data_IF_364688745345
#
_entry.id   IF_364688745345
#
_cell.length_a   1.000
_cell.length_b   1.000
_cell.length_c   1.000
_cell.angle_alpha   90.00
_cell.angle_beta   90.00
_cell.angle_gamma   90.00
#
_symmetry.space_group_name_H-M   'P 1'
#
loop_
_entity.id
_entity.type
_entity.pdbx_description
1 polymer ?
#
# COMPACT_ATOMS: atom_id res chain seq x y z
N UNK A 1 -24.06 10.28 -6.12
CA UNK A 1 -22.88 9.55 -7.45
C UNK A 1 -21.72 10.71 -7.08
N UNK A 2 -21.00 9.54 -5.77
CA UNK A 2 -19.29 10.61 -5.25
C UNK A 2 -18.65 10.01 -6.60
N UNK A 3 -18.08 10.34 -7.03
CA UNK A 3 -16.84 10.13 -7.83
C UNK A 3 -16.13 9.68 -7.36
N UNK A 4 -15.40 7.96 -7.20
CA UNK A 4 -14.06 7.06 -6.68
C UNK A 4 -13.30 8.62 -6.56
N UNK A 5 -12.40 8.76 -5.42
CA UNK A 5 -11.67 9.72 -5.46
C UNK A 5 -10.14 9.68 -5.37
N UNK A 6 -9.84 8.49 -5.92
CA UNK A 6 -8.73 7.21 -6.71
C UNK A 6 -8.74 8.14 -8.07
N UNK A 7 -10.26 8.17 -8.77
CA UNK A 7 -10.13 8.85 -10.10
C UNK A 7 -9.81 10.16 -10.29
N UNK A 8 -10.19 11.23 -9.28
CA UNK A 8 -9.78 11.99 -9.22
C UNK A 8 -8.48 12.45 -9.94
N UNK A 9 -7.90 13.87 -11.02
CA UNK A 9 -7.12 13.92 -11.34
C UNK A 9 -6.33 14.54 -10.31
N UNK A 10 -4.86 14.19 -10.13
CA UNK A 10 -3.53 14.80 -9.37
C UNK A 10 -2.81 14.99 -10.42
N UNK A 11 -2.25 16.19 -10.89
CA UNK A 11 -1.17 16.60 -11.93
C UNK A 11 -1.66 16.01 -13.17
N UNK A 12 -2.72 15.60 -13.22
CA UNK A 12 -3.65 15.68 -15.14
C UNK A 12 -3.24 13.69 -14.80
N UNK A 13 -3.34 13.41 -13.92
CA UNK A 13 -3.39 12.10 -14.39
C UNK A 13 -4.23 11.30 -13.00
N UNK A 14 -5.18 10.33 -12.95
CA UNK A 14 -5.90 9.90 -12.00
C UNK A 14 -4.94 9.71 -10.83
N UNK A 15 -5.27 9.39 -9.05
CA UNK A 15 -4.53 9.52 -8.54
C UNK A 15 -4.21 7.60 -8.44
N UNK A 16 -4.66 7.20 -8.68
CA UNK A 16 -4.43 5.59 -8.35
C UNK A 16 -3.64 5.33 -9.95
N UNK A 17 -3.21 5.73 -10.81
CA UNK A 17 -2.16 5.34 -11.65
C UNK A 17 -1.12 6.32 -11.74
N UNK A 18 -1.17 7.02 -10.42
CA UNK A 18 0.21 7.74 -9.90
C UNK A 18 0.83 6.54 -8.91
N UNK A 19 0.07 6.17 -8.25
CA UNK A 19 0.39 4.87 -7.55
C UNK A 19 0.79 3.47 -7.87
N UNK A 20 0.16 3.38 -8.63
CA UNK A 20 0.48 2.37 -9.85
C UNK A 20 2.14 2.32 -10.35
N UNK A 21 2.07 3.23 -10.76
CA UNK A 21 3.35 3.60 -11.46
C UNK A 21 4.51 3.99 -10.74
N UNK A 22 4.53 4.61 -9.71
CA UNK A 22 5.04 4.53 -8.19
C UNK A 22 5.63 2.98 -7.91
N UNK A 23 4.65 2.36 -7.83
CA UNK A 23 4.91 0.69 -7.42
C UNK A 23 6.12 -0.48 -8.70
N UNK A 24 5.31 0.63 -9.90
CA UNK A 24 6.20 -0.14 -10.68
C UNK A 24 7.64 0.22 -10.90
N UNK A 25 7.66 1.63 -10.98
CA UNK A 25 8.83 1.97 -10.85
C UNK A 25 9.80 1.85 -9.68
N UNK A 26 9.51 1.78 -8.93
CA UNK A 26 10.21 1.16 -7.39
C UNK A 26 10.76 -0.35 -7.86
N UNK A 27 9.72 -0.84 -8.56
CA UNK A 27 10.72 -2.32 -8.83
C UNK A 27 10.27 -3.73 -8.46
N UNK A 28 8.70 -3.83 -7.82
CA UNK A 28 8.20 -4.50 -7.16
C UNK A 28 7.52 -5.88 -8.71
N UNK A 29 7.62 -6.90 -8.17
CA UNK A 29 7.31 -7.94 -9.26
C UNK A 29 6.31 -8.01 -9.37
N UNK A 30 5.23 -7.83 -8.69
CA UNK A 30 3.46 -7.70 -8.69
C UNK A 30 2.96 -6.79 -8.07
N UNK A 31 1.77 -6.06 -8.45
CA UNK A 31 1.16 -5.04 -8.10
C UNK A 31 -0.61 -5.66 -8.07
N UNK A 32 -0.49 -5.53 -6.72
CA UNK A 32 -2.00 -6.07 -6.66
C UNK A 32 -3.06 -5.09 -5.67
N UNK A 33 -4.07 -4.63 -6.45
CA UNK A 33 -5.08 -3.54 -5.96
C UNK A 33 -6.32 -4.20 -5.31
N UNK A 34 -6.76 -3.88 -4.30
CA UNK A 34 -7.82 -4.51 -3.86
C UNK A 34 -8.74 -3.21 -3.86
N UNK A 35 -10.21 -3.31 -4.68
CA UNK A 35 -11.17 -2.57 -4.68
C UNK A 35 -12.40 -3.52 -4.10
N UNK A 36 -13.80 -2.50 -3.73
CA UNK A 36 -14.71 -2.56 -2.83
C UNK A 36 -15.58 -3.24 -4.51
N UNK A 37 -17.06 -4.23 -4.41
CA UNK A 37 -17.53 -4.61 -5.36
C UNK A 37 -18.35 -3.12 -5.84
N UNK A 38 -18.39 -1.89 -5.13
CA UNK A 38 -19.42 -1.26 -5.64
C UNK A 38 -18.87 -0.04 -5.99
N UNK A 39 -17.68 -0.01 -5.99
CA UNK A 39 -16.68 0.73 -6.90
C UNK A 39 -16.43 0.59 -7.99
N UNK A 40 -17.44 0.59 -9.00
CA UNK A 40 -17.92 -0.11 -10.34
C UNK A 40 -16.77 0.56 -11.62
N UNK A 41 -16.89 1.99 -11.46
CA UNK A 41 -15.73 2.70 -12.25
C UNK A 41 -14.44 2.79 -12.34
N UNK A 42 -14.25 2.78 -10.69
CA UNK A 42 -12.97 2.39 -10.52
C UNK A 42 -12.28 0.96 -11.00
N UNK A 43 -12.93 0.15 -10.65
CA UNK A 43 -12.90 -1.59 -11.11
C UNK A 43 -12.79 -1.41 -12.43
N UNK A 44 -14.09 -1.02 -13.82
CA UNK A 44 -13.64 -1.08 -15.03
C UNK A 44 -12.22 0.04 -15.10
N UNK A 45 -11.96 1.15 -14.49
CA UNK A 45 -11.22 1.71 -14.91
C UNK A 45 -9.20 0.53 -14.53
N UNK A 46 -9.15 0.24 -13.83
CA UNK A 46 -8.21 -0.23 -13.57
C UNK A 46 -7.79 -2.04 -13.99
N UNK A 47 -9.14 -2.42 -14.39
CA UNK A 47 -8.79 -3.72 -15.83
C UNK A 47 -8.29 -3.36 -16.83
N UNK A 48 -8.18 -1.83 -17.26
CA UNK A 48 -7.12 -1.06 -18.49
C UNK A 48 -5.93 -1.18 -18.17
N UNK A 49 -5.53 -1.15 -16.57
CA UNK A 49 -4.38 -1.27 -16.48
C UNK A 49 -3.75 -2.37 -16.10
N UNK A 50 -1.98 -2.67 -16.29
CA UNK A 50 -1.58 -3.36 -15.77
C UNK A 50 -0.98 -3.86 -14.29
N UNK A 51 -2.02 -4.00 -13.70
CA UNK A 51 -2.31 -4.54 -12.20
C UNK A 51 -2.81 -5.78 -11.96
N UNK A 52 -3.08 -6.11 -11.30
CA UNK A 52 -3.82 -7.92 -10.57
C UNK A 52 -4.94 -6.65 -9.93
N UNK A 53 -6.38 -7.44 -10.04
CA UNK A 53 -7.33 -6.66 -9.27
C UNK A 53 -8.13 -7.63 -8.68
N UNK A 54 -8.40 -7.32 -7.36
CA UNK A 54 -8.55 -7.89 -6.42
C UNK A 54 -10.18 -7.67 -6.04
N UNK A 55 -11.24 -8.11 -6.00
CA UNK A 55 -12.83 -7.67 -6.29
C UNK A 55 -13.09 -8.32 -5.04
N UNK A 56 -13.26 -7.47 -3.89
CA UNK A 56 -13.86 -8.00 -2.78
C UNK A 56 -15.29 -7.75 -2.53
N UNK A 57 -16.03 -9.16 -2.52
CA UNK A 57 -17.86 -8.63 -2.37
C UNK A 57 -18.52 -8.96 -1.23
N UNK A 58 -17.48 -8.88 -0.26
CA UNK A 58 -17.96 -8.73 1.31
C UNK A 58 -17.64 -7.42 1.58
N UNK A 59 -18.50 -6.48 2.70
CA UNK A 59 -18.39 -5.53 3.31
C UNK A 59 -17.12 -5.56 3.81
N UNK A 60 -15.88 -4.66 3.55
CA UNK A 60 -14.16 -4.41 3.86
C UNK A 60 -14.62 -3.37 5.07
N UNK A 61 -15.36 -3.80 6.27
CA UNK A 61 -15.59 -2.47 7.00
C UNK A 61 -14.04 -1.70 7.66
N UNK A 62 -13.23 -2.73 7.58
CA UNK A 62 -11.85 -2.35 7.91
C UNK A 62 -11.01 -2.88 6.58
N UNK A 63 -9.96 -1.64 6.91
CA UNK A 63 -8.33 -1.33 5.94
C UNK A 63 -7.77 -2.84 5.83
N UNK A 64 -7.97 -3.52 7.40
CA UNK A 64 -7.35 -5.01 7.45
C UNK A 64 -8.04 -6.01 6.77
N UNK A 65 -9.21 -5.84 6.41
CA UNK A 65 -9.90 -7.24 5.38
C UNK A 65 -9.40 -6.83 4.36
N UNK A 66 -9.00 -5.71 3.95
CA UNK A 66 -8.31 -5.56 2.18
C UNK A 66 -7.26 -6.37 2.00
N UNK A 67 -6.48 -5.61 3.46
CA UNK A 67 -5.05 -6.57 3.07
C UNK A 67 -5.11 -8.19 3.46
N UNK A 68 -6.26 -8.50 4.23
CA UNK A 68 -6.15 -10.16 4.17
C UNK A 68 -6.52 -10.62 2.79
N UNK A 69 -7.65 -9.95 2.20
CA UNK A 69 -8.17 -10.20 0.68
C UNK A 69 -7.12 -10.50 -0.58
N UNK A 70 -6.03 -9.65 -0.46
CA UNK A 70 -4.94 -9.37 -0.98
C UNK A 70 -3.92 -9.92 -0.63
N UNK A 71 -3.56 -10.56 0.38
CA UNK A 71 -2.74 -11.50 0.90
C UNK A 71 -3.03 -12.96 0.16
N UNK A 72 -4.08 -13.62 0.80
CA UNK A 72 -4.77 -14.48 0.08
C UNK A 72 -4.74 -14.62 -1.39
N UNK A 73 -5.49 -13.92 -2.47
CA UNK A 73 -5.16 -13.67 -3.32
C UNK A 73 -3.52 -14.24 -3.58
N UNK A 74 -2.69 -13.32 -3.11
CA UNK A 74 -1.23 -13.87 -3.42
C UNK A 74 -0.58 -14.75 -3.39
N UNK A 75 -1.37 -15.43 -2.03
CA UNK A 75 -0.67 -17.00 -1.54
C UNK A 75 -1.07 -18.08 -2.91
N UNK A 76 -2.38 -17.45 -3.35
CA UNK A 76 -3.35 -18.28 -4.03
C UNK A 76 -2.30 -18.42 -5.58
N UNK A 77 -2.45 -16.92 -6.07
CA UNK A 77 -1.20 -17.04 -7.32
C UNK A 77 -0.42 -17.18 -7.76
N UNK A 78 0.13 -16.90 -6.44
CA UNK A 78 1.95 -16.91 -6.48
C UNK A 78 2.66 -17.32 -6.11
N UNK A 79 2.39 -18.50 -5.15
CA UNK A 79 2.67 -19.27 -4.19
C UNK A 79 4.12 -18.77 -3.91
N UNK A 80 4.30 -17.33 -2.78
CA UNK A 80 5.74 -16.89 -2.51
C UNK A 80 6.17 -17.79 -1.32
N UNK A 81 7.53 -17.69 -1.65
CA UNK A 81 8.31 -18.60 -0.91
C UNK A 81 8.92 -17.70 0.47
N UNK A 82 9.38 -18.50 1.42
CA UNK A 82 10.23 -17.79 3.19
C UNK A 82 10.98 -16.20 2.85
N UNK A 83 11.50 -16.55 1.54
CA UNK A 83 12.26 -15.32 1.08
C UNK A 83 11.64 -14.35 0.63
N UNK A 84 10.62 -14.66 0.21
CA UNK A 84 9.57 -12.90 -0.17
C UNK A 84 9.50 -12.39 0.68
N UNK A 85 8.76 -11.08 -0.12
CA UNK A 85 8.31 -9.86 0.86
C UNK A 85 7.03 -9.76 0.27
N UNK A 86 5.91 -8.95 1.02
CA UNK A 86 5.34 -7.89 0.27
C UNK A 86 5.50 -6.28 1.00
N UNK A 87 4.72 -5.54 0.13
CA UNK A 87 4.74 -4.18 0.78
C UNK A 87 3.11 -3.55 0.79
N UNK A 88 3.10 -2.93 1.55
CA UNK A 88 1.27 -2.08 2.01
C UNK A 88 1.83 -0.36 1.91
N UNK A 89 0.96 0.33 1.11
CA UNK A 89 0.81 0.93 1.31
C UNK A 89 -0.85 1.99 0.82
N UNK A 90 -1.47 2.65 0.89
CA UNK A 90 -3.02 3.29 0.58
C UNK A 90 -2.78 3.30 -0.52
N UNK A 91 -4.25 3.30 -1.57
CA UNK A 91 -4.04 3.67 -3.26
C UNK A 91 -4.22 5.13 -2.83
N UNK A 92 -4.51 5.73 -2.26
CA UNK A 92 -4.74 7.56 -2.44
C UNK A 92 -3.51 8.28 -1.69
N UNK A 93 -2.68 7.56 -2.16
CA UNK A 93 -1.06 8.70 -1.55
C UNK A 93 -0.67 8.98 -3.10
N UNK A 94 -1.15 9.77 -3.55
CA UNK A 94 -0.22 10.16 -5.19
C UNK A 94 1.42 10.59 -4.82
N UNK A 95 1.77 11.00 -3.85
CA UNK A 95 3.15 11.17 -3.98
C UNK A 95 4.02 10.05 -3.19
N UNK A 96 3.10 8.68 -3.57
CA UNK A 96 4.07 7.93 -3.32
C UNK A 96 5.28 7.86 -4.07
N UNK A 97 6.67 7.64 -3.28
CA UNK A 97 7.92 7.75 -3.89
C UNK A 97 8.58 6.64 -4.38
N UNK A 98 8.73 6.53 -5.74
CA UNK A 98 9.49 5.21 -6.20
C UNK A 98 10.51 4.88 -5.50
N UNK A 99 11.46 6.09 -4.82
CA UNK A 99 12.55 6.13 -4.94
C UNK A 99 12.48 5.26 -3.32
N UNK A 100 11.69 5.24 -2.34
CA UNK A 100 11.14 4.61 -1.48
C UNK A 100 10.79 3.21 -1.23
N UNK A 101 10.24 2.55 -2.02
CA UNK A 101 10.12 1.56 -2.54
C UNK A 101 11.12 0.69 -2.78
N UNK A 102 12.36 1.13 -3.58
CA UNK A 102 13.42 0.89 -4.48
C UNK A 102 14.33 0.91 -3.09
N UNK A 103 14.74 1.47 -2.33
CA UNK A 103 14.93 1.73 -1.16
C UNK A 103 15.01 0.56 -0.10
N UNK A 104 13.94 0.48 0.08
CA UNK A 104 13.07 -0.76 0.78
C UNK A 104 13.57 -2.13 0.73
N UNK A 105 13.23 -2.68 -0.60
CA UNK A 105 13.91 -3.14 -1.84
C UNK A 105 15.07 -3.70 -1.90
N UNK A 106 15.88 -2.78 -1.92
CA UNK A 106 17.39 -2.47 -1.77
C UNK A 106 17.34 -3.15 -0.40
N UNK A 107 17.21 -2.67 0.72
CA UNK A 107 17.36 -3.05 2.13
C UNK A 107 17.13 -4.05 2.46
N UNK A 108 16.32 -5.15 2.10
CA UNK A 108 15.34 -6.20 2.71
C UNK A 108 16.62 -7.53 2.28
N UNK A 109 16.58 -7.58 3.61
CA UNK A 109 17.68 -8.90 3.90
C UNK A 109 16.55 -10.11 3.91
N UNK A 110 16.89 -11.38 2.92
CA UNK A 110 16.15 -12.46 3.54
C UNK A 110 16.44 -13.66 4.38
N UNK A 111 17.18 -13.27 4.82
CA UNK A 111 17.82 -14.22 6.03
C UNK A 111 17.77 -13.81 6.89
N UNK A 112 17.95 -12.41 7.66
CA UNK A 112 17.07 -11.51 8.69
C UNK A 112 15.37 -11.56 8.54
N UNK A 113 14.97 -11.01 7.71
CA UNK A 113 13.45 -10.67 7.60
C UNK A 113 13.18 -9.80 8.10
N UNK A 114 13.23 -9.17 8.37
CA UNK A 114 12.74 -8.08 9.87
C UNK A 114 11.51 -7.06 8.58
N UNK A 115 10.51 -6.65 9.59
CA UNK A 115 9.79 -5.95 8.78
C UNK A 115 10.41 -4.23 8.46
N UNK A 116 10.43 -3.69 7.38
CA UNK A 116 11.20 -2.28 6.90
C UNK A 116 9.90 -1.50 6.69
N UNK A 117 10.46 -0.12 7.20
CA UNK A 117 9.32 1.03 7.07
C UNK A 117 10.05 1.87 6.88
N UNK A 118 9.71 2.93 5.88
CA UNK A 118 9.81 4.21 5.61
C UNK A 118 9.72 5.37 6.16
N UNK A 119 10.99 6.06 7.26
CA UNK A 119 10.54 7.06 8.27
C UNK A 119 11.09 8.09 7.52
N UNK A 120 10.23 9.32 7.90
CA UNK A 120 10.55 10.71 7.33
C UNK A 120 10.68 11.42 8.43
N UNK A 121 11.47 12.12 8.73
CA UNK A 121 11.64 13.25 9.83
C UNK A 121 11.39 12.27 11.01
N UNK A 122 11.72 11.69 11.50
CA UNK A 122 11.84 10.37 12.68
C UNK A 122 10.47 9.50 12.52
N UNK A 123 9.74 9.71 11.32
CA UNK A 123 8.00 9.27 11.77
C UNK A 123 8.05 8.15 10.80
N UNK A 124 7.69 7.01 10.98
CA UNK A 124 7.34 6.04 10.52
C UNK A 124 5.85 6.40 9.56
N UNK A 125 5.87 6.23 8.03
CA UNK A 125 5.25 6.14 7.42
C UNK A 125 5.36 5.04 6.01
N UNK A 126 4.16 5.05 5.18
CA UNK A 126 4.26 4.08 3.94
C UNK A 126 5.19 4.59 2.96
N UNK A 127 5.86 3.02 1.95
CA UNK A 127 5.23 1.99 2.07
C UNK A 127 5.84 0.99 3.21
N UNK A 128 5.21 0.39 3.64
CA UNK A 128 6.08 -0.29 4.55
C UNK A 128 6.20 -2.22 3.99
N UNK A 129 7.44 -2.44 4.09
CA UNK A 129 7.91 -3.70 3.28
C UNK A 129 7.67 -4.83 4.62
N UNK A 130 6.98 -5.79 4.46
CA UNK A 130 6.99 -7.38 5.59
C UNK A 130 7.17 -8.46 4.84
N UNK A 131 7.94 -9.20 5.46
CA UNK A 131 8.71 -10.60 4.52
C UNK A 131 7.31 -11.42 4.95
N UNK A 132 7.20 -12.41 3.71
CA UNK A 132 5.93 -13.10 3.75
C UNK A 132 5.66 -14.08 4.65
N UNK A 133 6.34 -14.17 5.72
CA UNK A 133 6.40 -15.12 6.55
C UNK A 133 4.55 -14.17 7.40
N UNK A 134 5.09 -13.30 7.04
CA UNK A 134 3.88 -12.16 8.33
C UNK A 134 2.42 -12.44 7.55
N UNK A 135 2.66 -12.65 6.39
CA UNK A 135 0.73 -13.03 5.82
C UNK A 135 0.29 -13.69 6.54
N UNK A 136 0.74 -14.91 7.59
CA UNK A 136 -0.14 -15.51 8.32
C UNK A 136 -0.24 -15.16 9.73
N UNK A 137 0.36 -14.23 10.02
CA UNK A 137 0.28 -13.26 11.60
C UNK A 137 -1.27 -12.12 10.83
N UNK A 138 -1.33 -11.65 9.80
CA UNK A 138 -2.06 -10.85 9.12
C UNK A 138 -3.40 -11.52 9.29
N UNK A 139 -3.17 -13.22 8.72
CA UNK A 139 -5.10 -13.77 8.60
C UNK A 139 -5.06 -14.27 10.10
N UNK A 140 -4.58 -14.23 11.25
CA UNK A 140 -4.70 -14.28 12.88
C UNK A 140 -4.79 -13.25 13.50
N UNK A 141 -4.82 -12.17 13.17
CA UNK A 141 -4.99 -10.72 14.03
C UNK A 141 -6.34 -10.92 14.07
N UNK A 142 -7.19 -10.38 15.41
CA UNK A 142 -8.23 -10.74 15.89
C UNK A 142 -9.15 -9.05 15.24
N UNK A 143 -10.12 -8.92 15.76
CA UNK A 143 -10.89 -8.15 15.23
C UNK A 143 -10.92 -6.51 15.35
N UNK A 144 -10.19 -6.34 16.44
CA UNK A 144 -9.52 -5.38 17.24
C UNK A 144 -8.16 -5.02 16.81
N UNK A 145 -7.75 -5.35 15.97
CA UNK A 145 -6.08 -5.32 15.99
C UNK A 145 -5.80 -4.51 13.93
N UNK A 146 -4.96 -4.27 14.17
CA UNK A 146 -4.42 -3.19 12.91
C UNK A 146 -3.43 -3.91 12.29
N UNK A 147 -2.57 -3.72 11.09
CA UNK A 147 -2.14 -3.74 10.49
C UNK A 147 -0.45 -3.18 11.21
N UNK A 148 -0.81 -1.92 12.13
CA UNK A 148 0.35 -1.16 13.02
C UNK A 148 0.64 -2.55 14.33
N UNK A 149 0.09 -3.30 15.05
CA UNK A 149 0.01 -4.11 16.06
C UNK A 149 1.37 -4.91 15.50
N UNK A 150 0.97 -5.41 14.63
CA UNK A 150 2.56 -6.24 14.03
C UNK A 150 4.03 -5.78 14.17
N UNK A 151 3.91 -5.01 14.22
CA UNK A 151 5.31 -3.65 14.31
C UNK A 151 5.78 -4.10 16.28
N UNK A 152 4.84 -4.39 17.04
CA UNK A 152 5.02 -4.55 18.42
C UNK A 152 5.17 -6.10 18.59
N UNK A 153 4.60 -7.20 17.64
CA UNK A 153 4.89 -8.42 17.44
C UNK A 153 5.97 -8.98 16.58
N UNK A 154 6.96 -8.22 16.04
CA UNK A 154 7.72 -8.60 15.32
C UNK A 154 9.11 -7.61 15.43
N UNK A 155 10.49 -7.67 15.07
CA UNK A 155 11.40 -7.62 14.72
C UNK A 155 10.83 -6.00 13.77
N UNK A 156 11.44 -5.35 13.56
CA UNK A 156 11.44 -3.62 12.47
C UNK A 156 12.22 -3.13 12.82
N UNK A 157 12.87 -2.64 11.22
CA UNK A 157 14.25 -1.51 11.52
C UNK A 157 13.38 -0.16 10.54
N UNK A 158 13.51 1.00 10.80
CA UNK A 158 13.40 1.76 10.36
C UNK A 158 14.42 2.60 9.09
N UNK A 159 14.03 2.76 7.80
CA UNK A 159 14.72 3.31 6.90
C UNK A 159 14.18 4.74 6.43
N UNK A 160 15.62 5.51 6.81
CA UNK A 160 15.47 6.58 6.62
C UNK A 160 15.39 7.55 5.17
N UNK A 161 14.42 8.07 4.90
CA UNK A 161 14.70 8.52 3.52
C UNK A 161 14.68 10.11 3.26
N UNK A 162 15.42 10.05 2.13
CA UNK A 162 15.89 11.45 2.05
C UNK A 162 14.77 12.47 0.79
N UNK A 163 13.39 11.86 1.03
CA UNK A 163 12.08 12.70 0.02
C UNK A 163 11.19 13.03 1.58
N UNK A 164 9.86 13.74 0.66
CA UNK A 164 8.87 13.40 1.34
C UNK A 164 8.25 12.84 1.69
N UNK A 165 7.49 13.05 2.89
CA UNK A 165 6.17 12.21 3.59
C UNK A 165 5.36 12.16 2.51
N UNK A 166 5.14 10.74 2.28
CA UNK A 166 3.89 10.83 1.34
C UNK A 166 2.67 11.51 2.05
N UNK A 167 1.50 12.18 1.29
CA UNK A 167 0.49 12.50 2.07
C UNK A 167 -0.46 11.87 1.27
N UNK A 168 -2.27 11.60 2.30
CA UNK A 168 -3.49 10.99 1.39
C UNK A 168 -4.44 12.38 0.79
N UNK A 169 -5.23 11.73 -0.28
CA UNK A 169 -5.67 12.61 -0.65
C UNK A 169 -7.50 12.49 -0.22
N UNK A 170 -8.17 12.94 0.65
CA UNK A 170 -9.31 12.63 1.08
C UNK A 170 -10.43 13.43 0.21
N UNK A 171 -10.12 14.50 -0.06
CA UNK A 171 -11.48 15.66 -0.76
C UNK A 171 -10.96 16.40 -1.71
N UNK A 172 -11.42 16.90 -2.63
CA UNK A 172 -10.62 17.56 -3.79
C UNK A 172 -10.18 18.65 -3.59
N UNK A 173 -10.52 19.41 -2.50
CA UNK A 173 -9.69 20.67 -2.13
C UNK A 173 -8.38 20.42 -2.00
N UNK A 174 -8.03 19.22 -1.40
CA UNK A 174 -6.21 18.54 -0.87
C UNK A 174 -5.76 18.68 -2.29
N UNK A 175 -6.41 18.50 -3.47
CA UNK A 175 -6.09 18.99 -4.67
C UNK A 175 -5.05 19.68 -5.35
N UNK A 176 -5.53 21.04 -4.68
CA UNK A 176 -5.37 22.61 -4.51
C UNK A 176 -4.45 22.93 -3.94
N UNK A 177 -4.12 22.28 -2.70
CA UNK A 177 -3.34 22.06 -1.66
C UNK A 177 -2.20 22.02 -1.62
N UNK A 178 -1.68 21.90 -2.86
CA UNK A 178 -0.32 21.35 -2.83
C UNK A 178 0.65 21.53 -1.27
N UNK A 179 0.76 20.33 -0.55
CA UNK A 179 2.18 20.49 0.42
C UNK A 179 1.51 21.12 1.72
N UNK A 180 0.63 21.57 2.05
CA UNK A 180 0.50 21.36 3.26
C UNK A 180 -1.49 21.20 4.06
N UNK A 181 -1.27 20.04 4.34
CA UNK A 181 -2.23 19.60 5.88
C UNK A 181 -1.60 20.17 6.91
N UNK A 182 -1.73 20.47 8.09
CA UNK A 182 -0.48 21.03 9.23
C UNK A 182 -1.45 19.60 9.74
N UNK A 183 0.20 19.33 10.70
CA UNK A 183 0.00 17.57 11.45
C UNK A 183 -0.82 17.77 12.26
N UNK A 184 -2.12 17.50 12.57
CA UNK A 184 -2.73 16.78 13.65
C UNK A 184 -1.90 16.07 15.11
#
# INVERSE_FOLDING_TARGET
MGSDKLLLPFEGKPIVDRVIEAWRRGGVDQIVVIVRAEHAALREYLQTLRAELVISETPLPEMIDSVRAGLQHISQKFSPRSGDAWMLAPADLPTLDPMAIATLLDAYDPQQRPILAATYDDRRSHPVLFPWRIAEQVAQLSAAETIRDLFAKNEWRAIAMSSVKPYDVDFPGDLELGARKPEK
#
